data_IF_535795028480
#
_entry.id   IF_535795028480
#
_cell.length_a   1.000
_cell.length_b   1.000
_cell.length_c   1.000
_cell.angle_alpha   90.00
_cell.angle_beta   90.00
_cell.angle_gamma   90.00
#
_symmetry.space_group_name_H-M   'P 1'
#
loop_
_entity.id
_entity.type
_entity.pdbx_description
1 polymer ?
#
# COMPACT_ATOMS: atom_id res chain seq x y z
N UNK A 1 -8.25 18.07 2.14
CA UNK A 1 -8.01 16.53 1.61
C UNK A 1 -6.84 16.27 1.39
N UNK A 2 -5.78 15.36 2.22
CA UNK A 2 -4.28 15.09 1.80
C UNK A 2 -4.69 13.56 1.07
N UNK A 3 -2.70 13.68 1.47
CA UNK A 3 -2.38 12.22 0.45
C UNK A 3 -1.13 11.51 1.09
N UNK A 4 -1.70 10.00 0.90
CA UNK A 4 -0.14 9.58 1.63
C UNK A 4 0.19 8.20 -0.03
N UNK A 5 1.37 8.17 0.29
CA UNK A 5 1.74 7.81 -0.72
C UNK A 5 2.68 6.34 0.12
N UNK A 6 2.95 5.37 -0.45
CA UNK A 6 3.80 4.08 -0.73
C UNK A 6 4.24 3.59 -1.98
N UNK A 7 5.69 3.71 -2.02
CA UNK A 7 6.31 3.81 -3.42
C UNK A 7 7.43 2.51 -3.01
N UNK A 8 7.19 1.53 -4.04
CA UNK A 8 8.30 0.49 -4.32
C UNK A 8 7.18 -0.52 -3.35
N UNK A 9 6.50 -0.85 -3.23
CA UNK A 9 6.40 -2.06 -1.91
C UNK A 9 6.57 -3.21 -3.55
N UNK A 10 7.27 -4.18 -2.11
CA UNK A 10 7.34 -5.36 -3.00
C UNK A 10 6.88 -6.48 -2.47
N UNK A 11 5.83 -7.46 -2.93
CA UNK A 11 5.08 -8.56 -2.88
C UNK A 11 5.20 -9.80 -3.75
N UNK A 12 5.93 -10.57 -3.16
CA UNK A 12 6.23 -11.88 -3.96
C UNK A 12 4.58 -12.09 -4.11
N UNK A 13 4.14 -12.62 -5.57
CA UNK A 13 3.26 -13.37 -5.31
C UNK A 13 2.88 -14.13 -6.90
N UNK A 14 1.77 -14.83 -7.06
CA UNK A 14 1.48 -16.00 -8.17
C UNK A 14 0.54 -15.20 -9.31
N UNK A 15 1.52 -14.64 -10.10
CA UNK A 15 0.55 -13.60 -11.27
C UNK A 15 0.84 -13.73 -12.51
N UNK A 16 0.06 -14.26 -13.49
CA UNK A 16 0.06 -14.60 -14.94
C UNK A 16 -0.63 -14.80 -15.49
N UNK A 17 -1.04 -14.69 -17.00
CA UNK A 17 -2.25 -15.14 -17.83
C UNK A 17 -1.95 -16.61 -18.11
N UNK A 18 -0.75 -16.94 -18.33
CA UNK A 18 -0.56 -18.28 -18.52
C UNK A 18 -0.02 -19.24 -17.52
N UNK A 19 -0.88 -20.41 -17.81
CA UNK A 19 -0.35 -21.21 -16.68
C UNK A 19 0.79 -21.63 -16.33
N UNK A 20 1.63 -21.70 -16.87
CA UNK A 20 3.02 -21.79 -16.00
C UNK A 20 3.74 -20.66 -15.82
N UNK A 21 3.13 -19.37 -15.42
CA UNK A 21 3.26 -18.44 -14.82
C UNK A 21 2.71 -18.34 -13.61
N UNK A 22 1.63 -18.73 -13.36
CA UNK A 22 1.04 -19.86 -11.77
C UNK A 22 1.93 -20.61 -11.25
N UNK A 23 2.74 -20.89 -11.90
CA UNK A 23 3.82 -22.23 -11.10
C UNK A 23 4.72 -21.05 -10.32
N UNK A 24 5.08 -20.14 -10.14
CA UNK A 24 6.72 -19.12 -10.08
C UNK A 24 6.16 -18.19 -9.41
N UNK A 25 6.68 -18.18 -8.10
CA UNK A 25 6.62 -16.86 -7.55
C UNK A 25 7.10 -15.57 -8.40
N UNK A 26 6.31 -14.76 -8.30
CA UNK A 26 7.23 -13.28 -9.29
C UNK A 26 7.08 -12.23 -8.07
N UNK A 27 8.47 -11.35 -8.36
CA UNK A 27 8.14 -9.99 -7.20
C UNK A 27 7.65 -8.93 -7.96
N UNK A 28 6.51 -8.36 -7.56
CA UNK A 28 5.81 -6.97 -8.07
C UNK A 28 6.07 -5.91 -7.26
N UNK A 29 6.27 -4.43 -7.89
CA UNK A 29 6.76 -3.34 -6.73
C UNK A 29 5.33 -2.86 -6.89
N UNK A 30 4.84 -2.38 -6.26
CA UNK A 30 3.68 -1.40 -6.53
C UNK A 30 3.77 -0.17 -5.67
N UNK A 31 3.16 0.41 -6.40
CA UNK A 31 3.11 2.34 -5.73
C UNK A 31 1.29 2.43 -5.98
N UNK A 32 0.94 3.11 -4.52
CA UNK A 32 0.02 2.98 -3.92
C UNK A 32 -0.67 4.82 -3.31
N UNK A 33 -1.33 5.32 -3.83
CA UNK A 33 -1.83 6.47 -3.87
C UNK A 33 -3.08 6.55 -2.74
N UNK A 34 -3.13 6.73 -1.94
CA UNK A 34 -4.46 7.04 -0.58
C UNK A 34 -4.95 8.54 -0.83
N UNK A 35 -6.18 9.38 -1.06
CA UNK A 35 -6.67 10.40 -0.77
C UNK A 35 -7.23 10.51 0.55
N UNK A 36 -6.92 10.91 1.42
CA UNK A 36 -8.07 11.26 3.00
C UNK A 36 -8.57 12.69 3.99
N UNK A 37 -9.17 12.65 4.44
CA UNK A 37 -9.31 13.48 5.09
C UNK A 37 -7.93 13.63 6.35
N UNK A 38 -7.33 14.27 6.47
CA UNK A 38 -5.27 14.68 7.29
C UNK A 38 -5.84 15.53 8.03
N UNK A 39 -7.24 16.23 8.19
CA UNK A 39 -7.18 17.57 8.62
C UNK A 39 -7.37 17.57 10.66
N UNK A 40 -7.81 16.51 10.57
CA UNK A 40 -7.99 15.83 12.12
C UNK A 40 -6.58 15.81 12.52
N UNK A 41 -6.29 14.67 12.05
CA UNK A 41 -4.75 14.40 12.55
C UNK A 41 -3.25 15.13 11.97
N UNK A 42 -3.46 16.21 11.37
CA UNK A 42 -2.63 17.50 11.42
C UNK A 42 -2.84 18.02 13.10
N UNK A 43 -4.06 18.25 12.99
CA UNK A 43 -4.65 18.86 14.43
C UNK A 43 -4.07 18.24 15.80
N UNK A 44 -4.42 17.25 15.81
CA UNK A 44 -4.38 16.09 16.81
C UNK A 44 -3.24 15.72 17.05
N UNK A 45 -2.08 15.25 15.95
CA UNK A 45 -0.86 14.50 16.57
C UNK A 45 -1.03 13.15 16.29
N UNK A 46 -2.35 12.69 16.71
CA UNK A 46 -2.57 10.93 16.80
C UNK A 46 -2.55 10.38 15.48
N UNK A 47 -1.75 9.38 15.49
CA UNK A 47 -2.05 8.36 14.63
C UNK A 47 -2.96 7.39 14.34
N UNK A 48 -3.94 7.09 15.34
CA UNK A 48 -5.49 7.31 14.94
C UNK A 48 -6.12 7.93 13.84
N UNK A 49 -5.89 9.12 13.74
CA UNK A 49 -6.80 10.17 13.57
C UNK A 49 -6.44 10.30 11.52
N UNK A 50 -5.36 9.14 11.03
CA UNK A 50 -4.54 8.85 9.88
C UNK A 50 -4.83 7.64 9.48
N UNK A 51 -5.05 7.27 8.16
CA UNK A 51 -4.73 6.07 7.77
C UNK A 51 -3.21 5.20 7.99
N UNK A 52 -3.34 4.39 8.63
CA UNK A 52 -1.86 3.71 9.00
C UNK A 52 -1.17 3.11 7.75
N UNK A 53 -0.42 3.50 7.16
CA UNK A 53 0.36 3.36 6.09
C UNK A 53 0.96 1.55 6.44
N UNK A 54 1.39 1.69 7.74
CA UNK A 54 1.95 0.39 8.10
C UNK A 54 1.37 -0.76 8.07
N UNK A 55 -0.01 -0.72 8.16
CA UNK A 55 -1.16 -1.93 8.24
C UNK A 55 -1.70 -2.12 6.76
N UNK A 56 -1.39 -0.88 5.79
CA UNK A 56 -1.35 -0.61 4.09
C UNK A 56 -0.36 -1.59 3.70
N UNK A 57 0.62 -1.43 4.18
CA UNK A 57 1.91 -2.01 3.73
C UNK A 57 2.25 -3.82 4.19
N UNK A 58 1.40 -4.26 4.88
CA UNK A 58 1.60 -5.78 5.48
C UNK A 58 0.99 -6.69 4.54
N UNK A 59 2.01 -6.87 3.92
CA UNK A 59 1.78 -7.91 2.69
C UNK A 59 2.23 -9.70 2.98
#
# INVERSE_FOLDING_TARGET
MGKIFIEGLSVDTLIGVYDWERERLTELSIDIELEAELEKAMASDDVMDTIDYAKVANC
#
